data_IF_972450478787
#
_entry.id   IF_972450478787
#
_cell.length_a   1.000
_cell.length_b   1.000
_cell.length_c   1.000
_cell.angle_alpha   90.00
_cell.angle_beta   90.00
_cell.angle_gamma   90.00
#
_symmetry.space_group_name_H-M   'P 1'
#
loop_
_entity.id
_entity.type
_entity.pdbx_description
1 polymer ?
#
# COMPACT_ATOMS: atom_id res chain seq x y z
N UNK A 1 0.23 -27.64 1.15
CA UNK A 1 0.01 -26.56 0.10
C UNK A 1 1.53 -26.47 -0.45
N UNK A 2 1.48 -26.33 -1.64
CA UNK A 2 2.44 -25.45 -2.39
C UNK A 2 3.02 -24.20 -2.17
N UNK A 3 3.90 -23.97 -1.88
CA UNK A 3 5.13 -22.55 -1.77
C UNK A 3 5.81 -22.12 -2.97
N UNK A 4 4.90 -20.86 -3.67
CA UNK A 4 5.49 -20.09 -4.44
C UNK A 4 6.28 -18.76 -3.85
N UNK A 5 6.71 -18.22 -4.29
CA UNK A 5 7.79 -17.13 -3.77
C UNK A 5 8.29 -15.81 -4.87
N UNK A 6 7.38 -14.77 -4.71
CA UNK A 6 8.19 -13.79 -5.89
C UNK A 6 8.16 -12.45 -5.28
N UNK A 7 9.68 -12.30 -5.82
CA UNK A 7 10.25 -10.95 -4.90
C UNK A 7 9.45 -9.90 -5.98
N UNK A 8 8.99 -8.94 -4.88
CA UNK A 8 8.14 -7.59 -5.72
C UNK A 8 9.06 -5.69 -5.44
N UNK A 9 8.78 -5.17 -5.79
CA UNK A 9 9.74 -4.08 -5.80
C UNK A 9 8.18 -2.44 -6.16
N UNK A 10 8.27 -2.06 -5.08
CA UNK A 10 6.78 -0.84 -5.24
C UNK A 10 7.68 0.31 -5.52
N UNK A 11 7.10 1.28 -6.25
CA UNK A 11 7.40 2.74 -5.90
C UNK A 11 6.16 3.93 -5.72
N UNK A 12 6.45 4.70 -4.98
CA UNK A 12 5.32 5.76 -4.52
C UNK A 12 5.52 7.18 -5.78
N UNK A 13 4.52 7.63 -6.25
CA UNK A 13 4.15 8.65 -6.82
C UNK A 13 5.33 9.91 -6.68
N UNK A 14 5.14 10.34 -5.40
CA UNK A 14 5.88 10.98 -4.47
C UNK A 14 7.10 9.85 -3.54
N UNK A 15 8.23 10.36 -3.62
CA UNK A 15 9.24 9.76 -2.00
C UNK A 15 8.55 9.85 -0.72
N UNK A 16 8.32 8.71 0.13
CA UNK A 16 7.45 8.61 1.08
C UNK A 16 8.43 8.57 2.39
N UNK A 17 8.04 10.12 2.93
CA UNK A 17 9.03 10.56 3.78
C UNK A 17 8.22 10.21 5.28
N UNK A 18 8.86 9.81 5.92
CA UNK A 18 8.16 9.94 7.61
C UNK A 18 9.67 10.54 8.27
N UNK A 19 9.47 10.72 9.66
CA UNK A 19 10.65 11.40 10.50
C UNK A 19 11.63 10.79 10.65
N UNK A 20 11.52 9.18 10.51
CA UNK A 20 12.80 8.17 10.40
C UNK A 20 13.06 7.74 9.10
N UNK A 21 12.74 8.07 8.15
CA UNK A 21 13.51 7.22 6.65
C UNK A 21 12.71 8.12 5.37
N UNK A 22 13.54 8.23 4.22
CA UNK A 22 12.88 8.48 2.74
C UNK A 22 13.15 7.14 2.14
N UNK A 23 12.13 6.61 1.06
CA UNK A 23 12.12 5.39 0.63
C UNK A 23 11.95 5.90 -1.16
N UNK A 24 12.84 5.10 -1.86
CA UNK A 24 12.29 5.45 -3.30
C UNK A 24 11.98 4.14 -3.95
N UNK A 25 12.46 3.30 -3.28
CA UNK A 25 11.55 2.29 -3.65
C UNK A 25 11.62 0.81 -2.54
N UNK A 26 10.79 0.10 -2.34
CA UNK A 26 9.78 -0.38 -1.25
C UNK A 26 10.14 -1.96 -2.16
N UNK A 27 11.27 -3.02 -1.64
CA UNK A 27 11.15 -3.95 -1.77
C UNK A 27 10.35 -4.83 -1.15
N UNK A 28 9.88 -6.00 -1.19
CA UNK A 28 9.11 -7.20 -0.67
C UNK A 28 9.05 -8.39 -1.04
N UNK A 29 8.49 -9.17 -0.75
CA UNK A 29 7.71 -10.53 -1.53
C UNK A 29 6.13 -10.85 -1.59
N UNK A 30 5.94 -11.31 -2.49
CA UNK A 30 4.36 -11.91 -2.87
C UNK A 30 4.72 -13.41 -2.87
N UNK A 31 3.87 -13.74 -1.54
CA UNK A 31 3.42 -15.85 -1.32
C UNK A 31 2.90 -15.72 -2.02
N UNK A 32 2.97 -16.99 -2.55
CA UNK A 32 1.74 -17.69 -3.51
C UNK A 32 1.56 -19.02 -2.72
N UNK A 33 0.38 -19.20 -2.37
CA UNK A 33 -0.04 -20.43 -1.67
C UNK A 33 -0.91 -21.32 -2.65
N UNK A 34 -0.51 -22.63 -2.96
CA UNK A 34 -1.64 -23.28 -3.99
C UNK A 34 -1.76 -25.14 -3.60
N UNK A 35 -2.89 -25.37 -3.32
CA UNK A 35 -3.63 -26.22 -3.17
C UNK A 35 -4.96 -26.78 -3.93
N UNK A 36 -5.27 -27.65 -4.81
CA UNK A 36 -6.28 -28.09 -5.53
C UNK A 36 -6.12 -27.21 -6.94
N UNK A 37 -5.26 -26.71 -7.49
CA UNK A 37 -5.38 -25.61 -8.77
C UNK A 37 -6.01 -24.20 -8.36
N UNK A 38 -6.40 -23.87 -6.97
CA UNK A 38 -6.15 -22.56 -6.53
C UNK A 38 -5.41 -22.25 -5.57
N UNK A 39 -4.87 -20.82 -5.80
CA UNK A 39 -3.83 -19.92 -5.08
C UNK A 39 -4.21 -19.07 -4.31
N UNK A 40 -3.61 -18.72 -2.99
CA UNK A 40 -3.68 -17.86 -2.34
C UNK A 40 -3.00 -16.80 -1.72
N UNK A 41 -2.64 -15.46 -1.71
CA UNK A 41 -1.65 -14.63 -1.61
C UNK A 41 -1.78 -13.94 -0.47
N UNK A 42 -0.09 -13.79 -0.35
CA UNK A 42 -0.28 -12.74 0.80
C UNK A 42 1.28 -11.68 0.47
N UNK A 43 1.17 -10.85 1.31
CA UNK A 43 2.80 -9.98 1.02
C UNK A 43 4.03 -9.35 2.51
N UNK A 44 4.69 -9.60 1.86
CA UNK A 44 5.47 -9.48 3.09
C UNK A 44 6.35 -7.90 2.55
N UNK A 45 6.57 -6.83 2.96
CA UNK A 45 7.06 -5.61 2.67
C UNK A 45 8.93 -6.01 3.42
N UNK A 46 9.46 -5.46 2.48
CA UNK A 46 10.93 -5.46 2.91
C UNK A 46 11.69 -3.95 3.64
N UNK A 47 10.71 -3.55 5.39
CA UNK A 47 10.65 -2.26 5.72
C UNK A 47 11.09 -2.19 7.24
N UNK A 48 11.82 -1.67 7.83
CA UNK A 48 12.23 -1.39 9.14
C UNK A 48 13.02 -2.83 9.39
N UNK A 49 13.77 -3.38 8.33
CA UNK A 49 14.80 -4.66 8.72
C UNK A 49 15.72 -4.97 9.95
N UNK A 50 15.93 -4.09 10.55
CA UNK A 50 16.33 -3.81 11.86
C UNK A 50 15.50 -4.63 12.94
N UNK A 51 14.13 -3.67 13.25
CA UNK A 51 13.24 -4.45 13.89
C UNK A 51 12.13 -5.29 13.78
N UNK A 52 12.05 -5.67 12.52
CA UNK A 52 11.04 -6.75 12.05
C UNK A 52 11.61 -8.09 11.45
N UNK A 53 12.88 -8.16 11.08
CA UNK A 53 14.10 -9.27 10.67
C UNK A 53 12.92 -9.02 9.26
N UNK A 54 12.97 -8.19 8.44
CA UNK A 54 12.31 -8.02 7.01
C UNK A 54 12.95 -7.80 6.07
N UNK A 55 14.35 -8.24 6.60
CA UNK A 55 15.18 -8.21 5.19
C UNK A 55 15.06 -9.59 3.99
N UNK A 56 14.94 -9.57 2.54
CA UNK A 56 14.74 -10.19 1.40
C UNK A 56 15.51 -11.98 2.04
N UNK A 57 16.55 -11.29 2.50
CA UNK A 57 17.44 -12.72 2.23
C UNK A 57 17.01 -13.35 3.87
N UNK A 58 16.36 -12.79 5.09
CA UNK A 58 15.88 -13.42 5.89
C UNK A 58 14.94 -13.83 6.03
N UNK A 59 13.80 -13.30 5.09
CA UNK A 59 12.47 -13.81 4.58
C UNK A 59 12.64 -14.60 3.89
N UNK A 60 13.46 -14.78 2.79
CA UNK A 60 13.78 -16.18 1.91
C UNK A 60 14.73 -17.61 3.04
N UNK A 61 15.10 -17.09 3.87
CA UNK A 61 15.59 -18.37 4.54
C UNK A 61 14.59 -18.44 5.35
N UNK A 62 13.69 -18.12 6.03
CA UNK A 62 12.20 -18.29 6.80
C UNK A 62 11.70 -18.92 5.76
N UNK A 63 11.53 -18.83 4.35
CA UNK A 63 10.75 -19.63 3.90
C UNK A 63 11.04 -21.03 3.57
N UNK A 64 12.43 -20.70 3.09
CA UNK A 64 13.16 -22.18 2.95
C UNK A 64 12.94 -23.47 4.48
N UNK A 65 13.31 -22.24 5.88
CA UNK A 65 12.76 -23.25 6.81
C UNK A 65 11.65 -23.54 6.88
N UNK A 66 10.67 -23.13 6.46
CA UNK A 66 9.08 -23.99 7.02
C UNK A 66 8.71 -24.40 5.27
N UNK A 67 9.47 -24.29 4.29
CA UNK A 67 8.54 -24.94 3.12
C UNK A 67 8.00 -26.42 3.05
N UNK A 68 8.34 -27.13 3.94
CA UNK A 68 8.71 -28.79 4.15
C UNK A 68 7.38 -29.23 5.17
N UNK A 69 7.33 -28.38 5.91
CA UNK A 69 6.08 -27.97 7.12
C UNK A 69 4.56 -27.65 6.70
N UNK A 70 4.91 -26.52 5.74
CA UNK A 70 3.90 -25.62 4.40
C UNK A 70 3.79 -27.03 3.55
N UNK A 71 4.17 -28.08 3.10
CA UNK A 71 3.94 -29.04 2.14
C UNK A 71 2.69 -29.85 2.93
N UNK A 72 2.77 -30.39 4.52
CA UNK A 72 1.82 -30.96 5.47
C UNK A 72 0.63 -30.30 6.01
N UNK A 73 0.98 -29.35 6.03
CA UNK A 73 -0.04 -28.01 6.36
C UNK A 73 -1.41 -28.36 5.47
N UNK A 74 -2.58 -28.91 6.17
CA UNK A 74 -3.68 -28.40 5.18
C UNK A 74 -4.15 -27.11 4.59
N UNK A 75 -4.88 -26.94 3.31
CA UNK A 75 -5.29 -25.91 3.37
C UNK A 75 -6.61 -24.83 3.55
N UNK A 76 -7.64 -26.08 4.30
CA UNK A 76 -8.37 -24.85 4.88
C UNK A 76 -8.95 -25.22 6.60
N UNK A 77 -7.53 -25.11 7.02
CA UNK A 77 -7.49 -24.64 8.76
C UNK A 77 -5.98 -23.82 8.12
N UNK A 78 -6.51 -22.05 8.37
CA UNK A 78 -5.48 -21.17 8.41
C UNK A 78 -4.85 -20.73 9.97
N UNK A 79 -6.39 -20.93 10.66
CA UNK A 79 -5.73 -20.82 12.29
C UNK A 79 -4.55 -21.70 12.64
N UNK A 80 -4.93 -23.23 12.36
CA UNK A 80 -3.79 -24.11 13.07
C UNK A 80 -2.68 -24.26 12.15
N UNK A 81 -2.59 -23.75 11.17
CA UNK A 81 -1.73 -23.33 10.02
C UNK A 81 -0.46 -22.04 11.13
N UNK A 82 -1.26 -21.15 11.16
CA UNK A 82 -0.72 -20.17 11.94
C UNK A 82 0.03 -21.08 13.47
N UNK A 83 -0.23 -21.91 13.87
CA UNK A 83 -0.16 -21.97 14.83
C UNK A 83 0.66 -22.80 15.41
N UNK A 84 1.42 -23.83 14.02
CA UNK A 84 2.22 -24.11 13.60
C UNK A 84 3.45 -23.80 13.31
N UNK A 85 3.20 -22.46 12.53
CA UNK A 85 4.46 -21.45 11.68
C UNK A 85 4.94 -20.40 13.08
N UNK A 86 4.25 -20.45 13.65
CA UNK A 86 4.49 -18.97 15.11
C UNK A 86 5.74 -19.31 15.72
N UNK A 87 5.66 -20.53 16.00
CA UNK A 87 7.25 -20.41 16.47
C UNK A 87 8.50 -20.76 15.67
N UNK A 88 8.40 -21.33 14.75
CA UNK A 88 9.27 -21.45 13.92
C UNK A 88 9.91 -19.59 13.46
N UNK A 89 8.82 -19.14 13.10
CA UNK A 89 9.24 -17.89 12.52
C UNK A 89 8.47 -16.75 13.52
N UNK A 90 9.07 -16.93 15.09
CA UNK A 90 8.26 -15.86 15.93
C UNK A 90 9.25 -14.27 16.47
N UNK A 91 10.50 -15.00 15.51
CA UNK A 91 11.45 -13.56 15.30
C UNK A 91 10.99 -12.75 13.80
N UNK A 92 10.00 -12.98 12.86
CA UNK A 92 10.01 -12.76 11.47
C UNK A 92 8.10 -12.70 11.39
N UNK A 93 8.21 -11.43 12.29
CA UNK A 93 6.24 -11.53 12.08
C UNK A 93 6.02 -11.26 10.89
N UNK A 94 6.99 -9.99 10.15
CA UNK A 94 6.32 -10.20 8.77
C UNK A 94 6.26 -11.36 7.74
N UNK A 95 7.29 -12.42 7.72
CA UNK A 95 6.86 -13.62 6.50
C UNK A 95 6.26 -14.15 7.36
N UNK A 96 5.44 -14.51 8.58
CA UNK A 96 4.51 -15.30 9.39
C UNK A 96 2.84 -14.43 8.76
N UNK A 97 3.12 -12.92 8.64
CA UNK A 97 1.76 -12.40 8.33
C UNK A 97 1.38 -12.66 6.78
N UNK A 98 2.58 -12.63 6.11
CA UNK A 98 2.66 -13.00 4.32
C UNK A 98 2.19 -14.64 4.64
N UNK A 99 2.41 -15.47 5.07
CA UNK A 99 2.06 -16.70 5.49
C UNK A 99 0.16 -17.30 5.77
N UNK A 100 0.46 -16.70 6.49
CA UNK A 100 -1.24 -16.35 7.59
C UNK A 100 -2.06 -15.54 6.39
N UNK A 101 -1.88 -14.85 5.70
CA UNK A 101 -2.60 -14.04 5.10
C UNK A 101 -2.80 -15.15 3.82
N UNK A 102 -1.90 -15.63 3.10
CA UNK A 102 -1.98 -16.25 1.69
C UNK A 102 -2.66 -17.46 2.13
N UNK A 103 -2.77 -18.83 3.63
CA UNK A 103 -3.23 -19.78 3.76
C UNK A 103 -5.30 -19.03 3.90
N UNK A 104 -5.32 -18.21 4.54
CA UNK A 104 -6.80 -17.12 4.85
C UNK A 104 -7.45 -16.91 3.37
N UNK A 105 -6.61 -16.07 2.46
CA UNK A 105 -6.71 -16.24 0.68
C UNK A 105 -7.35 -16.78 0.01
N UNK A 106 -6.30 -18.11 0.58
CA UNK A 106 -6.40 -19.79 -0.58
C UNK A 106 -7.77 -20.88 0.12
N UNK A 107 -7.79 -20.83 2.03
CA UNK A 107 -9.14 -20.63 2.35
C UNK A 107 -10.19 -20.40 1.97
N UNK A 108 -10.20 -19.24 1.61
CA UNK A 108 -11.57 -18.49 1.01
C UNK A 108 -11.51 -18.76 0.03
N UNK A 109 -10.91 -18.98 -0.85
CA UNK A 109 -11.34 -19.16 -2.20
C UNK A 109 -11.70 -21.11 -2.57
N UNK A 110 -11.16 -21.81 -2.06
CA UNK A 110 -11.09 -23.12 -2.16
C UNK A 110 -12.84 -22.96 -1.60
N UNK A 111 -13.24 -21.79 -0.50
CA UNK A 111 -14.48 -21.77 0.24
C UNK A 111 -15.63 -21.22 -1.15
N UNK A 112 -14.94 -20.79 -2.07
CA UNK A 112 -15.53 -19.89 -2.85
C UNK A 112 -16.39 -19.00 -2.69
N UNK A 113 -15.65 -17.87 -1.65
CA UNK A 113 -16.56 -16.78 -0.40
C UNK A 113 -15.32 -15.91 -0.64
N UNK A 114 -15.86 -14.75 -0.26
CA UNK A 114 -14.52 -13.46 -0.12
C UNK A 114 -14.37 -13.96 1.35
N UNK A 115 -12.94 -13.18 0.95
CA UNK A 115 -12.48 -13.11 2.72
C UNK A 115 -13.63 -12.90 3.93
N UNK A 116 -13.88 -11.90 3.78
CA UNK A 116 -14.30 -11.13 4.56
C UNK A 116 -15.68 -12.17 5.23
N UNK A 117 -16.37 -12.65 4.42
CA UNK A 117 -17.81 -13.83 4.65
C UNK A 117 -16.70 -14.64 5.31
N UNK A 118 -15.89 -14.96 4.73
CA UNK A 118 -15.06 -16.60 5.27
C UNK A 118 -14.77 -16.67 6.87
N UNK A 119 -13.81 -15.05 7.28
CA UNK A 119 -13.70 -14.48 8.33
C UNK A 119 -15.04 -14.71 9.24
N UNK A 120 -16.15 -14.66 8.96
CA UNK A 120 -17.36 -14.32 9.45
C UNK A 120 -17.99 -12.85 9.82
N UNK A 121 -17.46 -12.43 9.18
CA UNK A 121 -17.94 -10.56 8.84
C UNK A 121 -19.09 -9.81 8.37
N UNK A 122 -19.57 -9.29 8.43
CA UNK A 122 -20.55 -8.52 7.72
C UNK A 122 -20.22 -7.48 6.96
N UNK A 123 -20.65 -7.78 5.74
CA UNK A 123 -21.08 -7.30 4.43
C UNK A 123 -20.73 -5.87 5.06
N UNK A 124 -19.53 -5.40 4.75
CA UNK A 124 -18.78 -3.95 5.37
C UNK A 124 -19.92 -2.83 4.68
N UNK A 125 -20.20 -2.20 5.29
CA UNK A 125 -20.83 -0.63 5.19
C UNK A 125 -20.12 0.41 4.01
N UNK A 126 -20.03 1.65 3.77
CA UNK A 126 -19.01 2.23 3.47
C UNK A 126 -17.62 2.77 3.99
N UNK A 127 -16.80 1.68 3.82
CA UNK A 127 -14.96 2.00 4.32
C UNK A 127 -14.62 3.03 3.78
N UNK A 128 -14.00 3.56 4.19
CA UNK A 128 -13.27 4.48 4.05
C UNK A 128 -11.80 4.48 4.83
N UNK A 129 -10.94 4.97 4.02
CA UNK A 129 -9.38 4.99 4.64
C UNK A 129 -9.18 6.80 4.48
N UNK A 130 -8.29 6.72 5.95
CA UNK A 130 -7.29 8.16 5.70
C UNK A 130 -6.71 8.41 4.68
N UNK A 131 -5.83 9.56 4.02
CA UNK A 131 -5.02 9.82 3.67
C UNK A 131 -3.81 9.97 3.89
N UNK A 132 -2.80 9.20 3.37
CA UNK A 132 -1.31 9.86 4.40
C UNK A 132 -0.60 11.04 3.51
N UNK A 133 -0.43 12.51 4.53
CA UNK A 133 0.56 13.44 3.91
C UNK A 133 1.37 13.48 4.56
N UNK A 134 2.77 12.38 4.07
CA UNK A 134 4.26 12.32 4.52
C UNK A 134 5.04 13.52 5.04
N UNK A 135 5.93 13.50 5.70
CA UNK A 135 6.76 14.82 5.97
C UNK A 135 7.53 15.31 4.80
N UNK A 136 7.59 17.01 4.39
CA UNK A 136 8.35 17.40 3.84
C UNK A 136 8.10 18.79 4.14
N UNK A 137 8.62 19.86 3.06
CA UNK A 137 8.38 21.44 3.14
C UNK A 137 6.61 22.05 3.61
N UNK A 138 6.19 22.63 3.89
CA UNK A 138 4.76 22.89 3.64
C UNK A 138 3.84 23.00 2.56
N UNK A 139 4.86 23.68 1.57
CA UNK A 139 4.19 23.76 0.57
C UNK A 139 3.83 22.86 -0.27
N UNK A 140 4.49 21.58 0.07
CA UNK A 140 4.90 20.34 -0.72
C UNK A 140 3.26 19.46 0.18
N UNK A 141 3.22 19.49 1.31
CA UNK A 141 2.34 18.80 1.84
C UNK A 141 0.95 19.47 1.27
N UNK A 142 1.04 20.96 1.76
CA UNK A 142 -0.54 21.27 0.65
C UNK A 142 -0.69 20.70 -0.87
N UNK A 143 0.23 21.14 -1.57
CA UNK A 143 -0.10 20.00 -2.86
C UNK A 143 -0.39 18.79 -2.89
N UNK A 144 0.20 17.95 -2.11
CA UNK A 144 0.08 16.77 -2.11
C UNK A 144 -1.74 16.42 -1.59
N UNK A 145 -2.34 17.64 -0.61
CA UNK A 145 -3.65 17.23 -0.41
C UNK A 145 -4.37 17.92 -0.95
N UNK A 146 -4.14 19.00 -2.29
CA UNK A 146 -5.19 19.34 -3.07
C UNK A 146 -4.87 18.55 -4.13
N UNK A 147 -3.65 17.77 -4.97
CA UNK A 147 -3.92 16.71 -5.80
C UNK A 147 -4.85 15.51 -4.80
N UNK A 148 -5.13 15.43 -4.19
CA UNK A 148 -6.12 14.39 -3.44
C UNK A 148 -7.50 15.03 -2.41
N UNK A 149 -8.21 15.75 -3.03
CA UNK A 149 -9.27 16.12 -2.39
C UNK A 149 -10.62 15.25 -1.74
N UNK A 150 -11.16 15.68 -0.61
CA UNK A 150 -12.30 15.16 -0.50
C UNK A 150 -11.96 13.49 0.09
N UNK A 151 -10.84 13.32 0.13
CA UNK A 151 -10.96 12.12 1.72
C UNK A 151 -11.50 12.41 3.14
N UNK A 152 -12.04 11.59 3.45
CA UNK A 152 -13.08 11.88 4.81
C UNK A 152 -11.69 12.39 6.30
N UNK A 153 -10.36 11.45 6.33
CA UNK A 153 -9.54 12.42 7.25
C UNK A 153 -8.18 12.28 6.14
N UNK A 154 -7.27 12.89 6.57
CA UNK A 154 -5.68 13.28 6.13
C UNK A 154 -4.68 13.21 7.21
N UNK A 155 -3.82 11.79 7.21
CA UNK A 155 -3.14 11.46 8.17
C UNK A 155 -1.53 12.66 7.72
N UNK A 156 -1.09 13.49 8.80
CA UNK A 156 -0.50 14.25 8.78
C UNK A 156 1.18 13.77 9.34
N UNK A 157 2.17 13.34 8.97
CA UNK A 157 3.43 13.35 9.63
C UNK A 157 4.31 14.62 10.30
N UNK A 158 4.16 15.05 11.39
CA UNK A 158 4.76 15.87 11.31
C UNK A 158 6.44 15.58 12.16
N UNK A 159 7.56 16.66 12.63
CA UNK A 159 8.59 16.24 13.10
C UNK A 159 8.71 16.42 14.57
N UNK A 160 8.20 17.58 14.79
CA UNK A 160 8.02 17.57 15.70
C UNK A 160 6.58 18.47 16.00
N UNK A 161 6.11 18.44 17.58
CA UNK A 161 4.94 18.77 18.31
C UNK A 161 4.61 19.88 17.93
N UNK A 162 5.69 20.84 17.68
CA UNK A 162 5.60 22.32 17.56
C UNK A 162 5.20 22.55 15.81
N UNK A 163 5.38 21.96 14.95
CA UNK A 163 4.91 22.17 13.99
C UNK A 163 3.33 22.61 13.34
N UNK A 164 2.77 23.29 14.21
CA UNK A 164 1.62 23.58 14.00
C UNK A 164 1.51 24.54 12.58
N UNK A 165 2.72 25.11 12.11
CA UNK A 165 2.69 25.80 11.13
C UNK A 165 2.08 25.28 9.86
N UNK A 166 2.32 23.77 10.10
CA UNK A 166 2.04 23.33 8.79
C UNK A 166 0.50 22.55 9.38
N UNK A 167 -0.09 22.00 10.12
CA UNK A 167 -1.37 22.04 10.15
C UNK A 167 -2.23 22.88 10.27
N UNK A 168 -1.88 24.04 9.95
CA UNK A 168 -2.28 25.60 10.12
C UNK A 168 -2.77 25.75 8.47
N UNK A 169 -1.20 25.50 7.51
CA UNK A 169 -1.28 25.72 6.30
C UNK A 169 -2.62 24.27 5.65
N UNK A 170 -2.46 23.49 5.97
CA UNK A 170 -3.72 22.37 5.37
C UNK A 170 -4.95 22.98 5.56
N UNK A 171 -4.99 23.30 6.83
CA UNK A 171 -6.48 23.54 7.48
C UNK A 171 -6.95 25.09 6.13
N UNK A 172 -5.98 25.78 5.58
CA UNK A 172 -6.88 26.69 5.09
C UNK A 172 -7.50 26.14 3.71
N UNK A 173 -7.01 24.98 3.22
CA UNK A 173 -7.43 23.87 2.07
C UNK A 173 -8.48 23.21 2.14
N UNK A 174 -8.85 22.39 3.70
CA UNK A 174 -9.60 21.02 4.25
C UNK A 174 -10.27 21.66 5.74
N UNK A 175 -11.56 20.82 5.21
CA UNK A 175 -12.32 21.16 7.01
C UNK A 175 -12.25 19.64 7.49
N UNK A 176 -11.49 18.68 6.17
CA UNK A 176 -11.26 17.16 7.17
C UNK A 176 -10.90 16.98 8.26
N UNK A 177 -10.80 15.93 9.35
CA UNK A 177 -10.22 15.56 9.69
C UNK A 177 -8.79 15.56 10.20
N UNK A 178 -7.59 15.28 10.87
CA UNK A 178 -6.59 15.25 10.70
C UNK A 178 -6.29 13.72 11.78
N UNK A 179 -5.78 13.31 11.18
CA UNK A 179 -4.72 12.34 12.08
C UNK A 179 -3.69 12.50 12.31
N UNK A 180 -2.79 12.57 13.38
CA UNK A 180 -1.07 13.29 13.44
C UNK A 180 -0.87 12.08 13.87
N UNK A 181 0.69 12.33 13.20
CA UNK A 181 1.57 10.85 13.60
C UNK A 181 3.07 11.39 13.53
N UNK A 182 3.69 11.35 14.76
CA UNK A 182 4.56 11.58 15.15
C UNK A 182 5.63 10.55 15.38
N UNK A 183 5.75 9.31 14.88
CA UNK A 183 6.39 8.65 14.36
C UNK A 183 7.42 7.97 15.84
N UNK A 184 7.15 8.32 16.77
CA UNK A 184 8.21 8.22 17.98
C UNK A 184 9.19 9.06 18.49
N UNK A 185 9.01 10.69 17.25
CA UNK A 185 9.90 11.79 17.46
C UNK A 185 9.48 12.78 18.31
N UNK A 186 8.65 12.42 19.47
CA UNK A 186 8.17 13.26 20.17
C UNK A 186 9.00 13.52 21.56
N UNK A 187 8.87 14.57 22.18
CA UNK A 187 9.18 14.75 23.95
C UNK A 187 7.11 15.36 24.43
N UNK A 188 7.23 14.55 25.72
CA UNK A 188 5.97 14.96 26.74
C UNK A 188 6.10 16.18 26.55
N UNK A 189 6.76 16.88 27.12
CA UNK A 189 6.76 18.51 27.99
C UNK A 189 6.22 19.41 26.25
N UNK A 190 6.43 18.95 25.09
CA UNK A 190 6.32 20.00 23.84
C UNK A 190 4.85 19.19 23.31
N UNK A 191 4.76 18.21 23.34
CA UNK A 191 3.15 17.27 23.08
C UNK A 191 2.11 18.06 23.80
N UNK A 192 2.40 18.00 25.37
CA UNK A 192 1.54 18.47 26.18
C UNK A 192 0.94 20.04 25.98
N UNK A 193 2.43 20.94 25.66
CA UNK A 193 1.85 21.97 25.03
C UNK A 193 1.07 22.69 23.93
N UNK A 194 1.75 21.77 23.11
CA UNK A 194 0.86 21.36 21.57
C UNK A 194 -0.51 20.97 21.30
N UNK A 195 -0.87 20.49 22.55
CA UNK A 195 -2.14 19.43 22.07
C UNK A 195 -4.04 20.17 21.88
N UNK A 196 -3.84 21.64 22.85
CA UNK A 196 -4.60 22.52 22.61
C UNK A 196 -4.84 22.81 21.44
N UNK A 197 -3.98 23.21 20.74
CA UNK A 197 -3.24 24.14 19.52
C UNK A 197 -4.01 23.00 18.08
N UNK A 198 -3.73 21.46 18.46
CA UNK A 198 -3.35 20.65 17.69
C UNK A 198 -5.72 20.08 17.48
N UNK A 199 -6.12 20.26 18.60
CA UNK A 199 -7.21 20.11 18.65
C UNK A 199 -8.36 21.12 18.35
N UNK A 200 -7.79 22.77 18.47
CA UNK A 200 -8.25 23.27 17.89
C UNK A 200 -7.89 23.44 16.04
N UNK A 201 -7.16 22.56 15.68
CA UNK A 201 -6.71 22.63 14.02
C UNK A 201 -7.63 21.42 13.78
N UNK A 202 -8.68 21.28 14.48
CA UNK A 202 -9.22 19.86 13.38
C UNK A 202 -8.27 18.39 13.84
N UNK A 203 -7.13 18.52 14.58
CA UNK A 203 -6.75 17.30 14.72
C UNK A 203 -7.63 16.41 16.47
N UNK A 204 -8.31 14.59 15.78
CA UNK A 204 -9.12 14.07 15.83
C UNK A 204 -8.45 13.08 16.61
N UNK A 205 -6.92 12.32 16.12
CA UNK A 205 -6.39 11.19 16.56
C UNK A 205 -4.83 11.40 16.82
N UNK A 206 -4.18 11.30 17.47
CA UNK A 206 -2.61 11.23 17.66
C UNK A 206 -1.99 9.98 17.50
N UNK A 207 -1.21 9.93 16.82
CA UNK A 207 -0.44 8.52 16.50
C UNK A 207 0.97 8.42 17.29
N UNK A 208 1.18 7.66 17.92
CA UNK A 208 2.46 7.36 18.43
C UNK A 208 3.39 8.18 18.59
N UNK A 209 3.23 9.28 19.57
CA UNK A 209 4.64 10.54 19.62
C UNK A 209 6.12 10.11 20.24
N UNK A 210 5.68 9.11 20.99
CA UNK A 210 7.26 8.53 22.04
C UNK A 210 7.67 7.51 21.15
N UNK A 211 8.68 6.81 21.48
CA UNK A 211 9.32 5.86 21.27
C UNK A 211 8.32 5.14 22.35
N UNK A 212 8.62 3.88 21.93
CA UNK A 212 7.59 2.15 22.27
C UNK A 212 7.64 2.17 23.81
N UNK A 213 9.41 2.09 23.91
CA UNK A 213 9.83 1.69 25.36
C UNK A 213 8.62 2.81 26.74
N UNK A 214 8.43 3.63 26.06
CA UNK A 214 7.85 5.38 27.00
C UNK A 214 7.01 5.27 27.68
N UNK A 215 6.42 4.30 28.30
CA UNK A 215 5.17 3.96 28.59
C UNK A 215 4.57 4.99 29.59
N UNK A 216 5.62 5.61 30.68
CA UNK A 216 4.95 6.69 31.37
C UNK A 216 4.65 8.08 30.97
N UNK A 217 4.94 8.06 29.59
CA UNK A 217 4.81 9.46 29.05
C UNK A 217 3.65 9.68 28.53
N UNK A 218 3.20 7.87 27.78
CA UNK A 218 2.11 7.63 27.15
C UNK A 218 0.91 7.41 28.08
N UNK A 219 0.87 7.17 29.43
CA UNK A 219 0.16 7.08 30.28
C UNK A 219 -0.27 8.68 30.66
N UNK A 220 0.71 9.09 30.83
CA UNK A 220 0.28 10.61 31.53
C UNK A 220 -0.25 12.10 29.57
N UNK A 221 0.29 11.36 28.80
CA UNK A 221 -0.19 12.22 27.75
C UNK A 221 -2.10 11.88 27.19
N UNK A 222 -2.32 10.25 27.80
CA UNK A 222 -3.24 9.87 27.70
C UNK A 222 -4.53 10.58 28.63
N UNK A 223 -4.03 10.82 30.31
CA UNK A 223 -4.50 11.33 30.70
C UNK A 223 -5.23 13.07 30.87
N UNK A 224 -3.56 13.71 30.17
CA UNK A 224 -4.17 14.79 29.94
C UNK A 224 -4.48 15.52 28.57
N UNK A 225 -4.61 14.47 27.51
CA UNK A 225 -4.77 14.77 26.09
C UNK A 225 -6.50 14.71 25.90
N UNK A 226 -6.85 15.98 24.71
CA UNK A 226 -8.38 15.99 24.80
C UNK A 226 -8.45 15.59 23.39
N UNK A 227 -7.29 14.71 22.79
CA UNK A 227 -7.40 14.08 21.21
C UNK A 227 -6.95 12.55 21.61
N UNK A 228 -7.83 11.44 21.35
CA UNK A 228 -7.44 10.28 21.84
C UNK A 228 -6.03 10.02 21.00
N UNK A 229 -5.47 9.61 21.70
CA UNK A 229 -3.60 8.86 21.63
C UNK A 229 -3.59 6.74 21.05
N UNK A 230 -3.30 6.92 20.16
CA UNK A 230 -3.54 5.73 19.32
C UNK A 230 -2.17 4.99 19.63
N UNK A 231 -2.02 3.74 19.79
CA UNK A 231 -0.19 2.79 19.74
C UNK A 231 0.16 2.62 18.15
N UNK A 232 0.76 2.70 17.69
CA UNK A 232 1.39 2.05 16.22
C UNK A 232 2.69 1.23 17.36
N UNK A 233 3.91 1.89 16.92
CA UNK A 233 5.00 1.24 17.10
C UNK A 233 5.12 0.54 18.99
N UNK A 234 3.83 0.69 19.79
CA UNK A 234 3.74 0.12 20.90
C UNK A 234 3.04 -0.91 20.80
N UNK A 235 2.27 -0.97 19.97
CA UNK A 235 0.99 -2.52 19.84
C UNK A 235 1.98 -3.52 18.77
N UNK A 236 2.94 -4.15 18.67
CA UNK A 236 3.39 -5.13 17.91
C UNK A 236 2.96 -6.39 17.78
N UNK A 237 1.97 -6.82 19.06
CA UNK A 237 1.50 -8.20 19.14
C UNK A 237 1.04 -8.61 20.00
N UNK A 238 -0.02 -9.57 20.51
CA UNK A 238 -0.92 -9.86 21.58
C UNK A 238 -0.28 -9.29 23.16
N UNK A 239 0.75 -9.54 23.47
CA UNK A 239 1.38 -9.55 24.67
C UNK A 239 1.57 -8.20 25.10
N UNK A 240 1.70 -7.48 23.93
CA UNK A 240 1.22 -6.08 24.52
C UNK A 240 0.09 -4.84 24.51
N UNK A 241 -1.09 -6.34 24.33
CA UNK A 241 -2.14 -5.20 24.52
C UNK A 241 -3.02 -4.71 25.84
N UNK A 242 -2.19 -5.09 27.17
CA UNK A 242 -2.74 -4.97 28.27
C UNK A 242 -2.09 -3.96 28.17
N UNK A 243 -0.78 -3.47 28.56
CA UNK A 243 0.22 -2.28 28.37
C UNK A 243 -0.59 -1.42 27.28
N UNK A 244 -0.96 -1.45 26.23
CA UNK A 244 -1.28 -0.38 25.48
C UNK A 244 -3.16 -0.41 26.17
N UNK A 245 -3.93 -1.26 26.48
CA UNK A 245 -5.07 -0.71 27.35
C UNK A 245 -5.05 0.58 28.71
N UNK A 246 -3.75 0.60 29.14
CA UNK A 246 -3.23 1.02 29.80
C UNK A 246 -3.18 2.36 29.53
N UNK A 247 -2.31 2.22 29.03
CA UNK A 247 -1.44 3.99 28.32
C UNK A 247 -1.83 4.71 27.11
N UNK A 248 -2.83 3.94 26.54
CA UNK A 248 -3.35 4.90 25.15
C UNK A 248 -5.31 4.69 25.10
N UNK A 249 -5.58 5.09 24.06
CA UNK A 249 -7.26 5.12 23.76
C UNK A 249 -7.27 4.32 22.69
N UNK A 250 -6.17 3.93 21.89
CA UNK A 250 -6.57 3.13 21.05
C UNK A 250 -5.20 2.25 20.52
N UNK A 251 -5.75 0.95 19.18
CA UNK A 251 -4.53 1.00 18.65
C UNK A 251 -5.11 0.79 17.49
N UNK A 252 -3.10 0.72 16.73
CA UNK A 252 -3.38 1.09 15.17
C UNK A 252 -2.85 -0.64 14.59
N UNK A 253 -3.66 -1.93 14.92
CA UNK A 253 -3.06 -3.03 14.86
C UNK A 253 -2.29 -2.92 12.96
N UNK A 254 -1.51 -3.30 12.49
CA UNK A 254 -1.15 -4.26 11.09
C UNK A 254 -0.76 -5.74 11.14
N UNK A 255 -0.66 -6.07 10.02
CA UNK A 255 -1.19 -7.95 9.66
C UNK A 255 0.47 -7.93 9.82
N UNK A 256 1.24 -6.56 9.47
CA UNK A 256 3.00 -7.67 9.02
C UNK A 256 3.53 -7.46 10.79
N UNK A 257 2.86 -6.55 11.14
CA UNK A 257 3.36 -6.38 12.61
C UNK A 257 2.94 -7.82 13.79
N UNK A 258 1.91 -7.91 13.63
CA UNK A 258 1.35 -8.84 14.56
C UNK A 258 1.36 -10.26 13.91
N UNK A 259 1.90 -10.84 12.79
CA UNK A 259 1.86 -11.68 12.22
C UNK A 259 0.51 -12.32 11.35
N UNK A 260 -0.15 -11.60 11.33
CA UNK A 260 -1.47 -11.63 10.48
C UNK A 260 -2.69 -11.90 10.67
N UNK A 261 -3.65 -11.69 9.51
CA UNK A 261 -5.56 -11.99 10.23
C UNK A 261 -5.28 -13.04 11.66
N UNK A 262 -4.82 -13.93 11.43
CA UNK A 262 -5.05 -14.87 12.80
C UNK A 262 -5.00 -13.95 14.08
N UNK A 263 -3.84 -13.37 14.17
CA UNK A 263 -3.36 -13.11 15.47
C UNK A 263 -4.41 -11.81 15.60
N UNK A 264 -4.22 -11.01 13.97
CA UNK A 264 -4.97 -9.64 14.32
C UNK A 264 -6.48 -9.80 14.77
N UNK A 265 -7.44 -10.99 14.58
CA UNK A 265 -8.55 -10.50 14.83
C UNK A 265 -8.83 -11.32 16.37
N UNK A 266 -7.78 -11.56 16.96
CA UNK A 266 -7.97 -12.26 18.21
C UNK A 266 -7.07 -10.70 19.19
N UNK A 267 -6.98 -9.97 19.19
CA UNK A 267 -6.37 -8.62 19.51
C UNK A 267 -7.24 -7.84 18.92
N UNK A 268 -8.24 -7.81 17.99
CA UNK A 268 -9.09 -7.03 17.94
C UNK A 268 -10.37 -7.09 18.95
N UNK A 269 -10.74 -8.53 18.77
CA UNK A 269 -11.64 -8.76 20.22
C UNK A 269 -11.08 -8.54 21.38
N UNK A 270 -9.95 -8.44 21.75
CA UNK A 270 -9.16 -8.13 23.31
C UNK A 270 -9.44 -6.94 23.20
N UNK A 271 -9.00 -6.11 22.31
CA UNK A 271 -8.69 -4.67 22.35
C UNK A 271 -10.10 -3.91 22.87
N UNK A 272 -11.27 -4.09 21.93
CA UNK A 272 -12.51 -4.17 22.00
C UNK A 272 -13.04 -4.41 23.52
N UNK A 273 -12.66 -5.50 24.15
CA UNK A 273 -13.28 -5.84 25.43
C UNK A 273 -12.52 -5.40 26.64
N UNK A 274 -11.15 -4.39 26.13
CA UNK A 274 -10.22 -3.64 26.89
C UNK A 274 -10.50 -2.24 26.95
N UNK A 275 -12.22 -1.66 26.08
CA UNK A 275 -12.24 -0.41 26.19
C UNK A 275 -11.90 0.27 24.81
N UNK A 276 -10.30 -0.55 24.05
CA UNK A 276 -9.84 0.34 23.10
C UNK A 276 -10.27 0.55 21.90
N UNK A 277 -10.15 1.82 21.39
CA UNK A 277 -10.49 2.04 19.80
C UNK A 277 -9.47 1.66 19.14
N UNK A 278 -10.22 1.02 17.85
CA UNK A 278 -9.52 0.36 17.12
C UNK A 278 -9.04 0.78 15.82
N UNK A 279 -8.20 0.35 15.18
CA UNK A 279 -7.09 0.72 13.87
C UNK A 279 -6.73 -0.22 13.27
N UNK A 280 -7.08 -0.04 11.79
CA UNK A 280 -6.09 -1.33 11.25
C UNK A 280 -5.64 -0.34 10.57
N UNK A 281 -3.78 -0.06 10.22
CA UNK A 281 -3.32 0.53 9.21
C UNK A 281 -2.65 -0.57 8.44
N UNK A 282 -1.61 0.02 7.71
CA UNK A 282 -0.81 -0.56 7.02
C UNK A 282 1.03 -0.46 7.14
N UNK A 283 1.42 -1.23 6.49
CA UNK A 283 2.99 -0.60 6.11
C UNK A 283 2.97 -0.15 4.47
N UNK A 284 4.03 0.35 3.94
CA UNK A 284 4.15 0.03 2.28
C UNK A 284 3.77 -1.15 1.97
N UNK A 285 2.26 -1.09 1.50
CA UNK A 285 2.49 -2.56 0.87
C UNK A 285 1.39 -2.07 -0.67
N UNK A 286 1.37 -3.51 -1.13
CA UNK A 286 0.84 -3.01 -2.74
C UNK A 286 -0.65 -3.76 -2.21
N UNK A 287 -1.38 -3.62 -3.68
CA UNK A 287 -2.90 -3.94 -3.50
C UNK A 287 -2.81 -5.67 -2.67
N UNK A 288 -2.09 -6.37 -2.69
CA UNK A 288 -1.89 -7.68 -2.19
C UNK A 288 -2.39 -7.62 -0.75
N UNK A 289 -1.20 -6.65 -0.71
CA UNK A 289 -1.47 -6.54 1.23
C UNK A 289 -2.60 -5.50 1.99
N UNK A 290 -2.54 -4.66 1.30
CA UNK A 290 -4.28 -3.78 1.38
C UNK A 290 -5.50 -4.49 1.59
N UNK A 291 -5.68 -5.08 0.33
CA UNK A 291 -6.87 -6.06 -0.10
C UNK A 291 -7.16 -6.97 1.53
N UNK A 292 -5.56 -7.21 1.81
CA UNK A 292 -6.41 -8.79 2.98
C UNK A 292 -6.84 -7.48 4.17
N UNK A 293 -6.13 -6.23 4.83
CA UNK A 293 -6.53 -5.59 5.70
C UNK A 293 -7.53 -4.57 5.62
N UNK A 294 -8.13 -4.29 4.29
CA UNK A 294 -9.61 -4.16 3.99
C UNK A 294 -10.58 -4.78 4.32
N UNK A 295 -10.47 -6.22 4.33
CA UNK A 295 -11.52 -7.59 4.68
C UNK A 295 -11.80 -7.77 6.00
N UNK A 296 -10.75 -7.06 7.33
CA UNK A 296 -10.84 -6.63 8.31
C UNK A 296 -11.78 -5.47 8.68
N UNK A 297 -12.14 -4.64 7.63
CA UNK A 297 -12.86 -3.19 8.01
C UNK A 297 -13.82 -3.12 8.45
N UNK A 298 -14.36 -4.31 8.55
CA UNK A 298 -15.95 -4.51 9.29
C UNK A 298 -15.57 -4.33 10.85
N UNK A 299 -14.37 -4.84 11.33
CA UNK A 299 -13.96 -5.13 12.61
C UNK A 299 -13.33 -3.91 13.00
N UNK A 300 -13.23 -2.63 12.80
CA UNK A 300 -12.51 -1.20 13.49
C UNK A 300 -13.07 -0.13 13.38
N UNK A 301 -12.56 0.72 14.09
CA UNK A 301 -13.51 2.09 14.52
C UNK A 301 -12.89 2.86 12.61
N UNK A 302 -11.80 2.88 12.67
CA UNK A 302 -10.76 3.10 11.39
C UNK A 302 -9.65 2.68 10.64
N UNK A 303 -9.76 3.11 9.71
CA UNK A 303 -8.43 2.11 8.27
C UNK A 303 -7.67 3.92 7.99
N UNK A 304 -6.63 3.01 8.00
CA UNK A 304 -5.20 3.98 7.35
C UNK A 304 -4.85 2.62 5.66
N UNK A 305 -5.55 1.94 4.97
CA UNK A 305 -5.10 1.49 4.19
C UNK A 305 -4.74 2.44 2.72
N UNK A 306 -4.01 3.40 2.79
CA UNK A 306 -4.59 3.86 2.22
C UNK A 306 -3.05 4.00 0.70
N UNK A 307 -1.82 2.82 0.75
CA UNK A 307 -0.49 2.87 0.52
C UNK A 307 -1.29 2.63 -0.94
N UNK A 308 -1.89 1.88 -1.79
CA UNK A 308 -2.31 2.09 -2.93
C UNK A 308 -2.64 3.03 -3.84
N UNK A 309 -3.33 4.07 -3.00
CA UNK A 309 -3.34 5.44 -3.46
C UNK A 309 -1.87 6.14 -3.63
N UNK A 310 -0.92 6.07 -3.14
CA UNK A 310 0.49 6.48 -2.99
C UNK A 310 1.40 5.74 -4.12
N UNK A 311 0.95 4.44 -4.65
CA UNK A 311 1.65 3.50 -5.55
C UNK A 311 1.68 4.13 -6.82
N UNK A 312 3.15 4.36 -7.31
CA UNK A 312 3.38 4.44 -8.75
C UNK A 312 3.32 3.04 -9.45
N UNK A 313 4.23 1.91 -8.97
CA UNK A 313 4.15 0.51 -9.07
C UNK A 313 3.38 -0.30 -7.94
N UNK A 314 2.25 -1.14 -8.66
CA UNK A 314 1.71 -1.93 -7.98
C UNK A 314 2.01 -3.08 -8.37
N UNK A 315 1.23 -4.63 -7.62
CA UNK A 315 1.37 -5.67 -7.82
C UNK A 315 0.67 -6.52 -8.33
N UNK A 316 -0.91 -5.61 -8.98
CA UNK A 316 -1.96 -6.42 -9.01
C UNK A 316 -3.27 -5.54 -8.96
N UNK A 317 -4.37 -6.26 -9.14
CA UNK A 317 -5.56 -5.47 -8.80
C UNK A 317 -6.22 -6.49 -7.67
N UNK A 318 -7.02 -5.87 -6.40
CA UNK A 318 -7.74 -5.99 -5.33
C UNK A 318 -8.80 -4.66 -4.99
N UNK A 319 -8.54 -4.92 -3.64
CA UNK A 319 -9.73 -3.62 -3.40
C UNK A 319 -9.69 -2.42 -3.69
N UNK A 320 -10.65 -1.95 -4.32
CA UNK A 320 -10.68 -0.29 -4.95
C UNK A 320 -10.91 0.22 -3.77
N UNK A 321 -9.68 1.27 -4.25
CA UNK A 321 -9.75 2.83 -3.39
C UNK A 321 -10.11 3.91 -4.73
N UNK A 322 -11.25 4.33 -4.06
CA UNK A 322 -11.46 5.64 -5.18
C UNK A 322 -11.28 6.80 -4.72
N UNK A 323 -10.56 7.86 -5.51
CA UNK A 323 -10.17 9.15 -5.47
C UNK A 323 -10.80 10.00 -4.19
N UNK A 324 -11.84 9.34 -3.23
CA UNK A 324 -12.30 9.91 -2.03
C UNK A 324 -11.94 8.82 -0.85
N UNK A 325 -11.19 7.85 -1.11
CA UNK A 325 -10.77 7.42 -0.03
C UNK A 325 -12.00 6.12 0.60
N UNK A 326 -13.19 5.46 -0.50
CA UNK A 326 -13.69 4.82 -0.47
C UNK A 326 -13.29 3.68 -0.63
N UNK A 327 -13.35 2.82 0.37
CA UNK A 327 -12.95 1.30 -0.14
C UNK A 327 -14.15 0.28 -0.68
N UNK A 328 -14.69 -0.02 -1.72
CA UNK A 328 -15.01 -1.18 -2.36
C UNK A 328 -14.39 -2.80 -2.34
N UNK A 329 -15.16 -3.50 -1.38
CA UNK A 329 -14.41 -4.93 -1.48
C UNK A 329 -15.07 -5.89 -2.22
N UNK A 330 -14.27 -6.33 -3.40
CA UNK A 330 -14.52 -7.77 -4.19
C UNK A 330 -15.55 -8.59 -4.39
N UNK A 331 -16.61 -8.82 -4.77
CA UNK A 331 -17.60 -10.07 -4.76
C UNK A 331 -16.71 -11.44 -5.08
N UNK A 332 -15.55 -11.59 -5.08
CA UNK A 332 -14.47 -12.43 -5.95
C UNK A 332 -13.88 -12.96 -4.17
N UNK A 333 -13.70 -14.61 -4.67
CA UNK A 333 -13.26 -15.73 -3.62
C UNK A 333 -11.85 -15.01 -3.30
N UNK A 334 -12.22 -14.83 -1.83
CA UNK A 334 -10.61 -14.47 -1.03
C UNK A 334 -10.40 -13.33 -0.76
N UNK A 335 -9.52 -12.42 -1.28
CA UNK A 335 -8.85 -11.18 -0.94
C UNK A 335 -9.70 -10.38 -2.06
N UNK A 336 -9.79 -11.14 -3.29
CA UNK A 336 -10.48 -10.90 -4.27
C UNK A 336 -8.86 -10.50 -5.29
N UNK A 337 -8.15 -10.62 -4.54
CA UNK A 337 -6.45 -9.97 -5.02
C UNK A 337 -5.80 -10.86 -6.29
N UNK A 338 -5.90 -10.27 -7.24
CA UNK A 338 -5.27 -10.65 -8.38
C UNK A 338 -3.66 -10.20 -8.95
N UNK A 339 -2.65 -10.75 -9.14
CA UNK A 339 -1.25 -10.49 -9.42
C UNK A 339 -1.34 -10.38 -10.88
N UNK A 340 -0.37 -9.02 -11.34
CA UNK A 340 0.29 -9.13 -12.76
C UNK A 340 1.54 -9.63 -12.70
N UNK A 341 1.58 -10.74 -12.43
CA UNK A 341 3.19 -11.20 -12.47
C UNK A 341 4.39 -10.73 -14.07
N UNK A 342 3.65 -10.22 -14.84
CA UNK A 342 3.91 -9.74 -16.07
C UNK A 342 4.02 -8.18 -15.75
N UNK A 343 3.77 -7.57 -14.35
CA UNK A 343 3.52 -6.58 -14.21
C UNK A 343 5.64 -5.74 -14.00
N UNK A 344 5.64 -4.30 -13.30
CA UNK A 344 6.65 -3.91 -13.42
C UNK A 344 7.37 -4.59 -11.89
N UNK A 345 6.61 -4.43 -10.62
CA UNK A 345 6.97 -5.14 -9.51
C UNK A 345 7.56 -6.17 -9.09
N UNK A 346 7.06 -7.11 -10.12
CA UNK A 346 7.93 -8.73 -9.93
C UNK A 346 9.12 -8.32 -10.52
N UNK A 347 10.80 -8.85 -9.29
CA UNK A 347 11.70 -9.10 -9.91
C UNK A 347 12.03 -10.33 -9.90
N UNK A 348 11.07 -11.43 -9.85
CA UNK A 348 11.67 -12.79 -9.60
C UNK A 348 10.37 -13.49 -10.11
N UNK A 349 9.70 -14.23 -10.77
CA UNK A 349 8.41 -14.42 -11.54
C UNK A 349 8.40 -15.73 -11.82
N UNK A 350 7.54 -16.12 -11.90
CA UNK A 350 7.04 -17.50 -12.16
C UNK A 350 7.75 -18.12 -13.25
N UNK A 351 8.64 -18.94 -13.05
CA UNK A 351 9.39 -19.97 -14.50
C UNK A 351 8.07 -20.41 -15.26
N UNK A 352 8.20 -20.22 -16.44
CA UNK A 352 7.35 -19.87 -17.47
C UNK A 352 6.81 -21.14 -18.00
N UNK A 353 5.73 -21.86 -16.92
CA UNK A 353 4.69 -23.18 -17.63
C UNK A 353 3.61 -22.62 -17.69
N UNK A 354 2.86 -21.50 -18.65
CA UNK A 354 1.66 -21.24 -19.14
C UNK A 354 1.11 -19.83 -18.83
N UNK A 355 2.30 -18.68 -18.48
CA UNK A 355 2.07 -17.33 -18.98
C UNK A 355 2.18 -17.07 -20.13
N UNK A 356 1.52 -16.21 -20.83
CA UNK A 356 1.54 -15.33 -21.86
C UNK A 356 2.79 -15.19 -22.02
N UNK A 357 3.52 -15.73 -23.11
CA UNK A 357 4.67 -15.07 -23.75
C UNK A 357 4.53 -13.27 -23.93
N UNK A 358 5.28 -12.63 -23.71
CA UNK A 358 5.35 -11.62 -24.17
C UNK A 358 6.10 -10.86 -25.15
N UNK A 359 5.25 -11.52 -26.17
CA UNK A 359 6.33 -11.47 -27.55
C UNK A 359 4.99 -10.56 -28.38
N UNK A 360 5.54 -9.42 -28.51
CA UNK A 360 5.20 -8.03 -29.45
C UNK A 360 4.79 -6.83 -29.01
N UNK A 361 4.80 -6.99 -27.73
CA UNK A 361 4.63 -5.36 -27.13
C UNK A 361 3.27 -4.75 -26.81
N UNK A 362 2.16 -5.22 -27.34
CA UNK A 362 0.75 -4.91 -27.13
C UNK A 362 -0.28 -5.12 -25.48
N UNK A 363 -0.92 -4.79 -25.20
CA UNK A 363 -1.59 -4.78 -23.74
C UNK A 363 -3.11 -4.30 -24.38
N UNK A 364 -4.08 -4.58 -23.86
CA UNK A 364 -5.49 -4.62 -24.01
C UNK A 364 -6.26 -4.84 -22.67
N UNK A 365 -7.25 -4.06 -22.39
CA UNK A 365 -7.95 -3.74 -21.40
C UNK A 365 -9.64 -4.01 -21.86
N UNK A 366 -10.29 -5.34 -21.10
CA UNK A 366 -11.52 -6.16 -22.09
C UNK A 366 -12.33 -5.54 -20.66
N UNK A 367 -13.60 -5.67 -21.17
CA UNK A 367 -14.84 -5.27 -20.51
C UNK A 367 -15.84 -6.65 -20.80
N UNK A 368 -16.39 -7.27 -19.76
CA UNK A 368 -16.87 -8.70 -20.38
C UNK A 368 -16.92 -9.63 -21.07
N UNK A 369 -15.22 -9.79 -21.50
CA UNK A 369 -14.58 -10.65 -22.39
C UNK A 369 -14.59 -9.87 -23.68
N UNK A 370 -15.23 -8.26 -23.96
CA UNK A 370 -14.73 -7.45 -25.26
C UNK A 370 -13.39 -6.72 -25.06
N UNK A 371 -12.73 -6.71 -25.75
CA UNK A 371 -11.35 -5.59 -25.38
C UNK A 371 -11.83 -4.18 -26.03
N UNK A 372 -11.63 -3.33 -25.17
CA UNK A 372 -12.38 -1.62 -25.17
C UNK A 372 -11.61 -0.92 -25.46
N UNK A 373 -10.18 -1.20 -24.93
CA UNK A 373 -9.18 -0.54 -25.39
C UNK A 373 -7.47 -1.50 -25.15
N UNK A 374 -6.57 -0.64 -26.31
CA UNK A 374 -5.61 -1.58 -26.56
C UNK A 374 -4.31 -0.66 -26.30
N UNK A 375 -3.14 -0.81 -25.76
CA UNK A 375 -1.66 0.08 -26.48
C UNK A 375 -0.89 -0.84 -26.29
N UNK A 376 0.16 0.02 -27.70
CA UNK A 376 1.16 -0.72 -28.35
C UNK A 376 2.34 -0.14 -27.68
N UNK A 377 3.54 -0.53 -26.99
CA UNK A 377 4.69 0.06 -26.53
C UNK A 377 5.51 -0.63 -27.34
N UNK A 378 6.99 0.33 -28.59
CA UNK A 378 7.89 0.18 -29.14
C UNK A 378 8.73 0.83 -28.96
N UNK A 379 10.18 -0.26 -28.83
CA UNK A 379 11.25 1.00 -28.93
C UNK A 379 11.66 1.35 -30.26
N UNK A 380 11.72 2.59 -30.25
CA UNK A 380 11.86 3.32 -31.92
C UNK A 380 12.51 4.48 -31.31
N UNK A 381 13.31 5.44 -32.07
CA UNK A 381 13.52 6.90 -31.58
C UNK A 381 12.17 7.75 -32.51
N UNK A 382 11.97 8.74 -31.58
CA UNK A 382 11.44 9.89 -31.61
C UNK A 382 11.88 10.53 -32.99
N UNK A 383 11.24 11.45 -34.44
CA UNK A 383 11.63 11.95 -35.26
C UNK A 383 12.81 12.76 -35.34
N UNK A 384 13.92 12.68 -35.90
CA UNK A 384 14.89 13.15 -35.90
C UNK A 384 15.90 12.31 -34.98
N UNK A 385 15.63 11.95 -33.68
CA UNK A 385 16.75 11.44 -32.84
C UNK A 385 17.49 9.87 -33.43
N UNK A 386 18.66 9.45 -32.93
CA UNK A 386 18.76 7.91 -32.74
C UNK A 386 18.09 7.01 -31.89
N UNK A 387 17.65 5.51 -31.98
CA UNK A 387 17.81 4.96 -31.06
C UNK A 387 18.34 4.77 -29.36
N UNK A 388 17.53 5.27 -28.90
CA UNK A 388 18.25 5.21 -27.26
C UNK A 388 17.55 3.72 -26.48
N UNK A 389 18.68 2.69 -25.74
CA UNK A 389 18.49 1.67 -24.54
C UNK A 389 17.43 2.50 -23.86
N UNK A 390 17.14 4.07 -23.43
CA UNK A 390 16.41 4.53 -22.31
C UNK A 390 15.07 5.32 -22.76
N UNK A 391 14.82 4.86 -24.11
CA UNK A 391 13.71 5.81 -24.49
C UNK A 391 12.93 4.77 -25.62
N UNK A 392 11.19 4.34 -25.15
CA UNK A 392 10.41 3.87 -25.92
C UNK A 392 9.10 4.71 -26.07
N UNK A 393 8.04 4.06 -27.13
CA UNK A 393 7.57 5.22 -27.62
C UNK A 393 5.84 3.95 -27.72
N UNK A 394 4.91 4.99 -27.04
CA UNK A 394 3.49 4.41 -27.39
C UNK A 394 3.03 4.52 -28.41
N UNK A 395 3.23 3.75 -29.33
CA UNK A 395 3.00 3.24 -30.87
C UNK A 395 1.13 3.79 -31.60
N UNK A 396 0.52 2.86 -30.84
CA UNK A 396 -0.73 2.85 -31.25
C UNK A 396 -1.48 2.31 -29.78
N UNK A 397 -1.73 3.57 -29.13
CA UNK A 397 -3.58 3.29 -28.56
C UNK A 397 -4.67 3.47 -29.08
N UNK A 398 -5.53 2.30 -28.66
CA UNK A 398 -7.32 2.40 -29.85
C UNK A 398 -7.66 1.91 -28.20
N UNK A 399 -8.93 2.93 -28.86
CA UNK A 399 -10.09 2.42 -27.87
C UNK A 399 -11.38 2.35 -28.88
N UNK A 400 -11.88 0.84 -28.47
CA UNK A 400 -13.03 0.31 -29.62
C UNK A 400 -14.54 0.72 -28.98
N UNK A 401 -14.46 1.84 -28.26
CA UNK A 401 -15.75 2.78 -27.72
C UNK A 401 -15.92 2.39 -26.60
N UNK A 402 -16.52 2.92 -25.40
CA UNK A 402 -17.05 2.85 -24.69
C UNK A 402 -15.78 2.32 -23.14
N UNK A 403 -14.38 2.71 -23.47
CA UNK A 403 -13.32 2.50 -22.70
C UNK A 403 -13.56 4.49 -21.58
N UNK A 404 -13.77 4.20 -20.52
CA UNK A 404 -13.72 5.34 -19.34
C UNK A 404 -12.55 5.82 -19.48
N UNK A 405 -11.94 7.35 -19.09
CA UNK A 405 -10.56 7.66 -18.86
C UNK A 405 -10.07 6.88 -17.76
N UNK A 406 -10.33 6.29 -16.51
CA UNK A 406 -10.07 5.33 -15.41
C UNK A 406 -9.71 3.94 -16.14
N UNK A 407 -10.13 3.48 -16.87
CA UNK A 407 -9.76 2.06 -17.76
C UNK A 407 -8.71 2.46 -18.43
N UNK A 408 -8.50 3.81 -18.95
CA UNK A 408 -7.14 4.10 -20.15
C UNK A 408 -6.26 4.85 -19.44
N UNK A 409 -6.74 5.35 -18.52
CA UNK A 409 -4.98 5.85 -17.34
C UNK A 409 -4.51 4.09 -16.64
N UNK A 410 -5.00 3.26 -16.08
CA UNK A 410 -4.69 2.18 -15.95
C UNK A 410 -3.77 1.67 -16.86
N UNK A 411 -4.24 1.67 -18.36
CA UNK A 411 -3.89 1.06 -19.65
C UNK A 411 -2.69 1.46 -19.69
N UNK A 412 -2.73 2.85 -19.45
CA UNK A 412 -1.16 3.78 -19.83
C UNK A 412 -0.44 3.12 -18.75
N UNK A 413 -0.73 3.51 -17.69
CA UNK A 413 0.30 3.12 -16.32
C UNK A 413 0.87 2.07 -16.68
N UNK A 414 -0.21 1.05 -16.70
CA UNK A 414 0.90 -0.66 -16.90
C UNK A 414 1.54 -0.33 -18.22
N UNK A 415 1.03 0.26 -19.17
CA UNK A 415 1.92 0.32 -20.50
C UNK A 415 3.47 1.24 -19.88
N UNK A 416 3.20 2.05 -19.44
CA UNK A 416 4.50 2.93 -18.59
C UNK A 416 5.66 2.42 -17.96
N UNK A 417 4.56 1.49 -16.90
CA UNK A 417 5.57 0.49 -16.09
C UNK A 417 5.65 -0.53 -16.81
N UNK A 418 5.56 -1.43 -17.72
CA UNK A 418 6.18 -1.99 -18.43
C UNK A 418 7.45 -1.50 -18.78
N UNK A 419 7.11 -0.14 -20.10
CA UNK A 419 8.65 -0.29 -20.72
C UNK A 419 9.68 0.34 -19.67
N UNK A 420 9.38 1.21 -18.47
CA UNK A 420 10.43 1.13 -17.52
C UNK A 420 11.32 0.04 -16.93
N UNK A 421 10.50 -0.84 -16.42
CA UNK A 421 11.13 -2.74 -16.09
C UNK A 421 11.46 -3.16 -17.63
N UNK A 422 11.36 -2.51 -18.53
CA UNK A 422 12.21 -3.21 -19.98
C UNK A 422 13.39 -1.93 -19.90
N UNK A 423 13.55 -0.80 -19.26
CA UNK A 423 14.65 0.05 -19.45
C UNK A 423 14.75 1.29 -19.82
N UNK A 424 13.39 1.55 -20.00
CA UNK A 424 12.92 3.07 -20.33
C UNK A 424 12.97 3.90 -19.55
N UNK A 425 13.87 4.87 -19.32
CA UNK A 425 13.92 6.19 -18.41
C UNK A 425 12.59 7.22 -18.78
N UNK A 426 12.61 7.14 -20.25
CA UNK A 426 11.42 8.13 -21.13
C UNK A 426 10.66 7.50 -21.61
N UNK A 427 9.21 7.42 -21.63
CA UNK A 427 8.19 7.40 -22.72
C UNK A 427 7.12 8.07 -23.09
N UNK A 428 7.06 7.82 -24.49
CA UNK A 428 6.49 9.23 -25.32
C UNK A 428 5.12 8.77 -25.59
N UNK A 429 4.18 9.64 -26.10
CA UNK A 429 2.77 9.35 -26.70
C UNK A 429 2.25 10.65 -27.54
N UNK A 430 1.87 10.20 -28.77
CA UNK A 430 0.95 10.96 -29.47
C UNK A 430 -0.38 11.30 -28.95
N UNK A 431 -0.71 12.72 -28.36
CA UNK A 431 -2.26 12.71 -28.47
C UNK A 431 -3.20 12.72 -29.28
N UNK A 432 -4.35 12.06 -28.65
CA UNK A 432 -5.77 12.15 -29.46
C UNK A 432 -6.44 12.74 -28.45
N UNK A 433 -7.27 13.54 -28.40
CA UNK A 433 -8.28 14.58 -27.99
C UNK A 433 -8.67 13.30 -26.98
N UNK A 434 -9.41 12.37 -27.12
CA UNK A 434 -9.95 10.92 -26.11
C UNK A 434 -9.14 10.48 -25.10
N UNK A 435 -7.66 10.98 -25.56
CA UNK A 435 -6.89 10.27 -24.35
C UNK A 435 -6.11 11.06 -23.54
N UNK A 436 -5.81 12.39 -24.27
CA UNK A 436 -4.97 13.55 -23.34
C UNK A 436 -5.48 13.18 -21.99
N UNK A 437 -6.71 13.67 -21.29
CA UNK A 437 -6.89 13.63 -19.71
C UNK A 437 -6.21 12.43 -19.32
N UNK A 438 -6.75 10.92 -19.88
CA UNK A 438 -6.06 9.85 -19.07
C UNK A 438 -4.48 9.89 -19.13
N UNK A 439 -4.17 10.15 -20.05
CA UNK A 439 -2.55 10.44 -20.29
C UNK A 439 -2.05 10.90 -19.33
N UNK A 440 -2.68 12.28 -18.96
CA UNK A 440 -2.13 13.10 -17.70
C UNK A 440 -1.85 12.62 -16.52
N UNK A 441 -3.29 11.90 -16.11
CA UNK A 441 -3.63 11.02 -15.03
C UNK A 441 -2.84 9.55 -14.68
N UNK A 442 -2.56 9.22 -16.02
CA UNK A 442 -0.96 8.35 -15.95
C UNK A 442 0.19 9.26 -15.66
N UNK A 443 0.40 10.56 -15.47
CA UNK A 443 1.78 11.04 -15.34
C UNK A 443 2.48 11.49 -16.53
N UNK A 444 1.47 11.61 -17.48
CA UNK A 444 1.92 12.51 -19.31
C UNK A 444 2.09 13.56 -18.84
N UNK A 445 3.63 14.71 -19.32
CA UNK A 445 3.25 15.95 -19.50
C UNK A 445 3.47 16.13 -20.75
N UNK A 446 2.90 17.73 -21.10
CA UNK A 446 3.66 18.01 -22.95
C UNK A 446 5.02 18.20 -23.14
N UNK A 447 5.61 17.58 -23.91
CA UNK A 447 6.60 17.87 -24.66
C UNK A 447 7.12 19.45 -25.08
N UNK A 448 7.97 20.03 -24.42
CA UNK A 448 7.95 21.84 -25.31
C UNK A 448 7.28 22.52 -25.11
N UNK A 449 6.55 22.70 -23.72
CA UNK A 449 5.23 24.17 -23.31
C UNK A 449 4.23 23.96 -24.11
N UNK A 450 3.90 23.91 -25.87
CA UNK A 450 2.81 24.40 -26.70
C UNK A 450 2.38 23.58 -26.86
N UNK A 451 2.61 22.28 -27.24
CA UNK A 451 1.92 21.51 -27.62
C UNK A 451 0.96 19.74 -27.39
N UNK A 452 -0.40 20.39 -26.69
CA UNK A 452 -1.12 18.69 -26.17
C UNK A 452 -0.94 17.78 -27.56
N UNK A 453 -0.10 17.49 -28.31
CA UNK A 453 0.31 16.39 -29.03
C UNK A 453 1.06 15.65 -29.06
N UNK A 454 2.60 15.69 -28.63
CA UNK A 454 3.34 14.72 -28.08
C UNK A 454 3.30 15.16 -26.47
N UNK A 455 2.98 13.87 -25.70
CA UNK A 455 3.64 13.63 -24.16
C UNK A 455 4.51 13.00 -24.03
N UNK A 456 4.83 12.54 -22.96
CA UNK A 456 6.22 12.51 -22.20
C UNK A 456 5.89 12.13 -20.81
N UNK A 457 6.52 10.63 -20.48
CA UNK A 457 6.76 10.27 -19.22
C UNK A 457 7.98 10.51 -18.71
N UNK A 458 8.32 10.87 -17.58
CA UNK A 458 9.91 10.15 -17.11
C UNK A 458 10.18 9.85 -15.90
N UNK A 459 11.00 8.61 -15.87
CA UNK A 459 11.05 7.86 -14.54
C UNK A 459 11.69 8.77 -13.28
N UNK A 460 12.32 9.91 -13.56
CA UNK A 460 13.05 11.13 -12.70
C UNK A 460 12.96 12.58 -13.24
N UNK A 461 12.36 13.05 -12.92
CA UNK A 461 12.78 14.70 -13.57
C UNK A 461 14.05 15.55 -13.18
N UNK A 462 14.40 14.53 -11.77
CA UNK A 462 15.62 15.56 -11.37
C UNK A 462 17.28 14.87 -11.66
N UNK A 463 17.53 14.08 -13.00
CA UNK A 463 18.72 13.14 -13.01
C UNK A 463 19.72 14.58 -14.20
N UNK A 464 18.92 15.36 -14.95
CA UNK A 464 19.23 16.17 -15.39
C UNK A 464 20.19 17.04 -15.49
N UNK A 465 20.57 17.35 -13.73
CA UNK A 465 21.42 18.42 -13.62
C UNK A 465 23.33 17.65 -13.71
N UNK A 466 23.79 16.57 -13.52
CA UNK A 466 24.63 15.72 -13.52
C UNK A 466 25.73 15.72 -14.68
N UNK A 467 24.76 16.26 -15.98
CA UNK A 467 25.89 15.98 -17.30
C UNK A 467 25.78 17.52 -18.07
N UNK A 468 26.10 18.39 -17.23
CA UNK A 468 26.58 19.75 -17.78
C UNK A 468 27.39 20.35 -16.90
N UNK A 469 28.86 19.54 -17.18
CA UNK A 469 29.83 20.30 -16.60
C UNK A 469 31.10 20.41 -18.00
#
# INVERSE_FOLDING_TARGET
MKLDVHEIRLTDHDVWRSAREAIPEQPGLLIELTAAGVSGFGEASAFMTDRYNSALTAMHDDLRRVAGTLHALPADDPEGNWAVLAQPLAGSPFTLAALDVAAHDLAARLASVPLWRHLGGVAPGALHSSYSIGLDEPATMVRKLLERPGWPAYKVKLAAPGDLHILKALREHTDAPFYVDGNCGWDLPGTLAALDAMAGLGVELLEQPFPREHWDEARTLKEASPIPVFADESITGPDDLDACADAFDGVNLKLMKAGGITPVLRMLRRARAAGLATMLGCMPESSAGVSATAHLGSYVDHLDTDSIALLAVDTGAGVLLDDHGRITLPDAPGTGFVPDFTGPAFTVRPTAGGLPDWDGGQLSACREGTEVASVRVRRRPLPGGAPSEHVRQLAELSTAGGASDTELTALLRTAVTRAVADGARTVWMHARQAATAAARAAGFTPHDGDTDTLLVWKANPHDEHEHRA
#
